data_IF_188083804208
#
_entry.id   IF_188083804208
#
_cell.length_a   1.000
_cell.length_b   1.000
_cell.length_c   1.000
_cell.angle_alpha   90.00
_cell.angle_beta   90.00
_cell.angle_gamma   90.00
#
_symmetry.space_group_name_H-M   'P 1'
#
loop_
_entity.id
_entity.type
_entity.pdbx_description
1 polymer ?
#
# COMPACT_ATOMS: atom_id res chain seq x y z
N UNK A 1 11.54 7.12 -3.05
CA UNK A 1 10.49 6.42 -3.68
C UNK A 1 9.57 5.61 -2.53
N UNK A 2 9.60 5.36 -1.71
CA UNK A 2 9.55 5.33 -0.31
C UNK A 2 8.60 6.12 0.24
N UNK A 3 9.56 7.21 0.54
CA UNK A 3 9.33 8.18 1.14
C UNK A 3 7.65 9.26 0.38
N UNK A 4 7.71 8.99 -1.33
CA UNK A 4 6.88 9.42 -1.84
C UNK A 4 5.59 9.03 -2.10
N UNK A 5 5.30 7.40 -1.47
CA UNK A 5 4.58 6.70 -1.47
C UNK A 5 3.67 6.87 0.04
N UNK A 6 4.47 6.90 0.78
CA UNK A 6 3.82 7.64 2.34
C UNK A 6 3.67 8.93 2.29
N UNK A 7 4.34 10.05 1.86
CA UNK A 7 3.38 11.26 1.77
C UNK A 7 2.26 11.32 0.65
N UNK A 8 1.91 10.30 0.04
CA UNK A 8 0.62 10.31 -1.36
C UNK A 8 -0.13 9.67 0.21
N UNK A 9 0.47 8.53 0.65
CA UNK A 9 -1.04 7.78 1.99
C UNK A 9 -1.78 8.55 2.87
N UNK A 10 -0.61 9.30 3.32
CA UNK A 10 -0.83 10.46 4.14
C UNK A 10 -1.84 11.38 3.18
N UNK A 11 -1.62 12.12 2.28
CA UNK A 11 -2.68 13.29 1.52
C UNK A 11 -4.10 12.49 1.39
N UNK A 12 -3.66 11.24 1.00
CA UNK A 12 -4.96 10.51 0.66
C UNK A 12 -5.56 9.98 1.91
N UNK A 13 -5.45 9.91 3.28
CA UNK A 13 -5.96 9.84 4.45
C UNK A 13 -6.39 11.14 4.80
N UNK A 14 -5.83 12.41 4.50
CA UNK A 14 -6.42 13.83 5.14
C UNK A 14 -7.59 13.95 4.21
N UNK A 15 -7.75 13.95 3.17
CA UNK A 15 -9.12 13.65 1.83
C UNK A 15 -10.24 12.97 2.35
N UNK A 16 -9.88 12.05 3.00
CA UNK A 16 -10.63 10.97 3.35
C UNK A 16 -11.19 11.45 4.52
N UNK A 17 -11.09 12.61 5.95
CA UNK A 17 -10.80 12.50 6.73
C UNK A 17 -12.13 13.70 6.38
N UNK A 18 -12.04 14.33 5.59
CA UNK A 18 -12.59 15.77 5.13
C UNK A 18 -13.73 15.83 4.17
N UNK A 19 -14.03 14.36 3.54
CA UNK A 19 -14.90 14.38 3.06
C UNK A 19 -16.49 14.28 3.51
N UNK A 20 -17.44 14.59 3.11
CA UNK A 20 -18.56 14.83 3.41
C UNK A 20 -19.50 13.49 2.74
N UNK A 21 -19.31 13.16 1.40
CA UNK A 21 -20.17 12.16 1.04
C UNK A 21 -20.21 10.58 2.03
N UNK A 22 -19.13 10.20 2.95
CA UNK A 22 -18.85 9.20 3.30
C UNK A 22 -19.12 9.24 4.57
N UNK A 23 -20.10 8.12 5.68
CA UNK A 23 -20.37 8.80 7.16
C UNK A 23 -19.20 7.96 7.62
N UNK A 24 -19.61 8.00 8.84
CA UNK A 24 -18.10 7.87 10.08
C UNK A 24 -17.25 6.57 10.36
N UNK A 25 -18.61 5.13 9.95
CA UNK A 25 -17.81 4.70 10.04
C UNK A 25 -17.49 3.89 8.75
N UNK A 26 -17.73 4.29 7.78
CA UNK A 26 -16.77 3.90 6.21
C UNK A 26 -15.55 4.60 6.54
N UNK A 27 -15.46 5.92 6.45
CA UNK A 27 -14.32 6.58 6.30
C UNK A 27 -12.98 6.02 7.49
N UNK A 28 -13.50 5.58 8.80
CA UNK A 28 -12.46 5.13 9.92
C UNK A 28 -11.92 3.66 8.94
N UNK A 29 -12.87 2.64 8.77
CA UNK A 29 -12.69 1.62 7.39
C UNK A 29 -11.90 1.88 6.57
N UNK A 30 -11.94 3.18 5.47
CA UNK A 30 -11.42 3.58 4.61
C UNK A 30 -9.84 4.02 5.17
N UNK A 31 -9.62 4.69 6.43
CA UNK A 31 -8.36 5.00 6.93
C UNK A 31 -7.55 3.70 7.04
N UNK A 32 -8.26 2.70 7.71
CA UNK A 32 -7.84 1.49 8.35
C UNK A 32 -7.23 0.46 7.25
N UNK A 33 -7.96 0.28 6.24
CA UNK A 33 -7.47 -0.34 4.65
C UNK A 33 -6.40 0.58 4.59
N UNK A 34 -6.10 1.74 4.50
CA UNK A 34 -4.97 2.45 3.82
C UNK A 34 -3.34 2.62 4.74
N UNK A 35 -3.88 2.34 6.06
CA UNK A 35 -2.88 1.58 7.13
C UNK A 35 -2.49 0.24 6.83
N UNK A 36 -3.01 -0.24 6.43
CA UNK A 36 -2.52 -2.15 6.33
C UNK A 36 -2.41 -2.12 5.07
N UNK A 37 -2.35 -1.14 3.86
CA UNK A 37 -1.75 -1.23 3.09
C UNK A 37 0.12 -1.80 2.66
N UNK A 38 0.19 -2.93 2.02
CA UNK A 38 1.79 -3.12 1.90
C UNK A 38 2.42 -2.45 1.03
N UNK A 39 3.55 -1.84 0.98
CA UNK A 39 4.27 -1.02 0.06
C UNK A 39 5.27 -2.28 -1.09
N UNK A 40 5.22 -2.26 -2.45
CA UNK A 40 6.13 -3.01 -3.13
C UNK A 40 6.59 -2.37 -3.83
N UNK A 41 7.78 -2.02 -4.06
CA UNK A 41 8.56 -0.44 -4.60
C UNK A 41 9.49 -1.45 -5.57
N UNK A 42 9.80 -1.04 -6.93
CA UNK A 42 10.67 -1.53 -7.59
C UNK A 42 10.46 -3.05 -7.71
N UNK A 43 10.93 -4.40 -7.34
CA UNK A 43 10.95 -5.60 -7.32
C UNK A 43 10.77 -6.12 -6.28
N UNK A 44 10.57 -7.46 -5.86
CA UNK A 44 10.40 -8.24 -5.11
C UNK A 44 11.88 -8.43 -4.00
N UNK A 45 11.88 -8.41 -2.69
CA UNK A 45 13.24 -8.50 -2.08
C UNK A 45 13.75 -10.08 -2.27
N UNK A 46 13.14 -10.76 -2.79
CA UNK A 46 13.35 -12.17 -2.99
C UNK A 46 13.60 -12.50 -4.73
N UNK A 47 13.66 -11.24 -5.52
CA UNK A 47 14.11 -11.23 -7.04
C UNK A 47 15.61 -11.36 -6.79
N UNK A 48 16.29 -12.78 -7.31
CA UNK A 48 17.30 -13.27 -7.22
C UNK A 48 17.43 -14.03 -8.41
N UNK A 49 18.51 -14.81 -9.06
CA UNK A 49 18.82 -15.95 -10.33
C UNK A 49 18.43 -17.35 -9.30
N UNK A 50 18.93 -17.13 -8.24
CA UNK A 50 18.80 -18.82 -7.42
C UNK A 50 17.31 -19.00 -7.62
N UNK A 51 16.35 -17.48 -6.74
CA UNK A 51 14.87 -18.04 -6.17
C UNK A 51 13.89 -17.80 -7.61
N UNK A 52 14.43 -17.31 -8.71
CA UNK A 52 14.14 -17.56 -9.99
C UNK A 52 14.30 -19.49 -10.41
N UNK A 53 15.34 -19.32 -10.21
CA UNK A 53 15.56 -20.66 -10.73
C UNK A 53 15.27 -22.56 -10.24
N UNK A 54 14.93 -21.92 -8.99
CA UNK A 54 13.95 -22.49 -8.18
C UNK A 54 12.82 -22.08 -8.63
N UNK A 55 12.03 -21.64 -8.77
CA UNK A 55 10.53 -21.59 -9.27
C UNK A 55 9.99 -22.14 -10.44
N UNK A 56 11.13 -22.30 -11.39
CA UNK A 56 11.15 -22.77 -12.51
C UNK A 56 11.53 -24.56 -12.53
N UNK A 57 12.03 -25.01 -11.56
CA UNK A 57 12.39 -26.31 -11.42
C UNK A 57 11.68 -27.48 -12.18
N UNK A 58 10.09 -27.03 -11.72
CA UNK A 58 9.07 -28.39 -12.08
C UNK A 58 9.15 -28.28 -13.89
#
# INVERSE_FOLDING_TARGET
AEEILDDILEAMKDHIRETDWMDQETRDLAIEKMEAMTKFIGYPDDYSPENIDKFYED
#
